data_IF_551798802641
#
_entry.id   IF_551798802641
#
_cell.length_a   1.000
_cell.length_b   1.000
_cell.length_c   1.000
_cell.angle_alpha   90.00
_cell.angle_beta   90.00
_cell.angle_gamma   90.00
#
_symmetry.space_group_name_H-M   'P 1'
#
loop_
_entity.id
_entity.type
_entity.pdbx_description
1 polymer ?
#
# COMPACT_ATOMS: atom_id res chain seq x y z
N UNK A 1 11.20 -4.16 19.37
CA UNK A 1 9.90 -3.39 18.36
C UNK A 1 9.43 -4.48 17.88
N UNK A 2 8.21 -4.04 17.80
CA UNK A 2 7.38 -4.99 17.01
C UNK A 2 6.77 -4.12 15.41
N UNK A 3 6.30 -4.68 14.10
CA UNK A 3 6.68 -4.14 13.16
C UNK A 3 5.92 -2.83 12.71
N UNK A 4 4.56 -2.67 13.88
CA UNK A 4 3.81 -1.44 13.53
C UNK A 4 5.38 -0.18 14.09
N UNK A 5 5.61 -0.36 15.50
CA UNK A 5 6.54 0.62 15.90
C UNK A 5 7.93 0.56 15.30
N UNK A 6 8.00 -0.42 14.15
CA UNK A 6 9.38 0.16 13.46
C UNK A 6 9.01 0.94 12.08
N UNK A 7 7.17 0.69 12.21
CA UNK A 7 6.96 1.80 10.56
C UNK A 7 7.09 3.21 10.80
N UNK A 8 6.66 3.60 12.59
CA UNK A 8 6.65 4.85 13.16
C UNK A 8 8.24 5.23 13.37
N UNK A 9 9.39 4.70 13.00
CA UNK A 9 10.64 5.20 12.93
C UNK A 9 10.86 5.78 11.83
N UNK A 10 11.24 7.32 11.69
CA UNK A 10 11.74 7.72 10.76
C UNK A 10 11.79 7.33 9.21
N UNK A 11 13.25 7.49 9.05
CA UNK A 11 13.29 6.77 6.93
C UNK A 11 13.39 5.46 7.18
N UNK A 12 13.53 4.48 7.99
CA UNK A 12 13.17 3.05 8.30
C UNK A 12 11.68 2.91 8.25
N UNK A 13 11.33 3.63 8.69
CA UNK A 13 9.59 2.99 8.84
C UNK A 13 9.05 3.27 7.21
N UNK A 14 9.40 4.58 6.67
CA UNK A 14 8.68 4.51 5.58
C UNK A 14 8.73 2.88 4.58
N UNK A 15 9.96 2.49 4.44
CA UNK A 15 9.63 1.08 3.42
C UNK A 15 9.10 -0.04 4.09
N UNK A 16 9.16 0.02 5.53
CA UNK A 16 8.70 -1.06 5.97
C UNK A 16 6.53 -0.67 6.32
N UNK A 17 6.35 0.54 6.22
CA UNK A 17 5.05 1.00 5.77
C UNK A 17 5.01 0.20 4.63
N UNK A 18 5.53 1.12 3.55
CA UNK A 18 4.98 0.63 1.85
C UNK A 18 4.87 -0.73 2.15
N UNK A 19 5.54 -1.80 2.72
CA UNK A 19 5.61 -3.05 2.77
C UNK A 19 4.27 -3.46 2.73
N UNK A 20 4.02 -2.91 4.23
CA UNK A 20 2.56 -3.34 5.15
C UNK A 20 1.37 -3.27 3.98
N UNK A 21 1.50 -2.00 3.79
CA UNK A 21 0.37 -1.88 2.78
C UNK A 21 0.64 -2.73 1.23
N UNK A 22 1.37 -3.30 0.94
CA UNK A 22 1.60 -4.07 -0.36
C UNK A 22 1.15 -5.49 0.08
N UNK A 23 1.34 -6.15 1.50
CA UNK A 23 1.03 -7.28 1.81
C UNK A 23 -0.80 -7.10 2.13
N UNK A 24 -1.31 -6.15 2.68
CA UNK A 24 -2.59 -6.12 2.73
C UNK A 24 -3.48 -5.78 1.48
N UNK A 25 -2.82 -5.34 0.41
CA UNK A 25 -3.27 -4.91 -0.66
C UNK A 25 -3.47 -6.23 -1.24
N UNK A 26 -2.40 -7.45 -1.41
CA UNK A 26 -2.75 -8.64 -1.86
C UNK A 26 -3.51 -9.72 -0.70
N UNK A 27 -3.84 -9.49 0.52
CA UNK A 27 -4.64 -10.35 1.17
C UNK A 27 -5.97 -9.50 0.86
N UNK A 28 -6.20 -8.80 0.39
CA UNK A 28 -7.29 -7.58 0.27
C UNK A 28 -7.71 -8.37 -1.30
N UNK A 29 -6.81 -8.47 -2.02
CA UNK A 29 -7.33 -8.94 -3.08
C UNK A 29 -7.76 -10.51 -3.49
N UNK A 30 -7.50 -11.49 -2.67
CA UNK A 30 -7.77 -12.45 -2.45
C UNK A 30 -9.45 -12.60 -1.81
N UNK A 31 -9.94 -11.73 -1.36
CA UNK A 31 -11.11 -12.26 -0.83
C UNK A 31 -12.00 -11.88 -2.02
N UNK A 32 -12.87 -13.10 -2.12
CA UNK A 32 -13.78 -12.95 -2.84
C UNK A 32 -15.03 -11.77 -3.09
N UNK A 33 -15.11 -11.36 -4.26
CA UNK A 33 -16.17 -10.44 -4.18
C UNK A 33 -15.04 -9.35 -4.73
N UNK A 34 -14.08 -8.42 -3.72
CA UNK A 34 -13.27 -7.42 -4.14
C UNK A 34 -12.80 -7.44 -5.37
N UNK A 35 -13.37 -6.42 -5.87
CA UNK A 35 -12.89 -6.04 -7.55
C UNK A 35 -12.40 -4.29 -7.69
N UNK A 36 -11.61 -3.64 -6.26
CA UNK A 36 -11.00 -2.76 -6.55
C UNK A 36 -10.43 -2.19 -5.46
N UNK A 37 -9.29 -1.35 -5.02
CA UNK A 37 -8.63 -0.75 -3.42
C UNK A 37 -8.76 0.60 -4.07
N UNK A 38 -9.31 1.09 -2.81
CA UNK A 38 -9.25 2.54 -2.40
C UNK A 38 -7.88 3.20 -1.82
N UNK A 39 -6.97 3.70 -2.30
CA UNK A 39 -5.88 4.02 -1.08
C UNK A 39 -6.05 5.43 -0.60
N UNK A 40 -6.08 5.78 0.70
CA UNK A 40 -6.32 7.06 1.20
C UNK A 40 -4.88 7.80 1.49
N UNK A 41 -4.34 8.79 0.90
CA UNK A 41 -2.96 9.18 1.19
C UNK A 41 -2.72 10.21 1.98
N UNK A 42 -3.31 10.21 3.39
CA UNK A 42 -3.16 11.70 4.08
C UNK A 42 -1.85 11.93 4.44
N UNK A 43 -1.44 13.03 3.81
CA UNK A 43 0.01 13.55 3.93
C UNK A 43 1.22 12.91 3.47
N UNK A 44 1.01 11.83 2.33
CA UNK A 44 1.83 11.02 2.22
C UNK A 44 1.51 11.00 0.58
N UNK A 45 1.02 11.70 -0.06
CA UNK A 45 0.67 11.50 -1.73
C UNK A 45 1.68 11.09 -2.09
N UNK A 46 2.86 11.43 -2.18
CA UNK A 46 4.23 11.10 -2.64
C UNK A 46 4.44 9.53 -2.67
N UNK A 47 3.84 8.53 -1.86
CA UNK A 47 4.52 7.24 -1.79
C UNK A 47 3.00 6.23 -2.70
N UNK A 48 1.95 7.53 -3.01
CA UNK A 48 1.08 6.28 -3.62
C UNK A 48 1.45 6.09 -5.13
N UNK A 49 2.18 6.66 -6.26
CA UNK A 49 2.84 6.62 -7.17
C UNK A 49 3.48 5.18 -6.87
N UNK A 50 4.28 4.67 -5.87
CA UNK A 50 5.38 3.56 -5.93
C UNK A 50 4.12 2.46 -5.74
N UNK A 51 3.43 2.63 -4.83
CA UNK A 51 2.33 1.54 -4.07
C UNK A 51 1.64 1.16 -5.28
N UNK A 52 0.87 2.10 -6.14
CA UNK A 52 0.17 0.82 -7.09
C UNK A 52 1.11 0.87 -8.18
N UNK A 53 2.17 0.73 -8.56
CA UNK A 53 2.80 0.60 -9.58
C UNK A 53 3.41 -0.76 -8.91
N UNK A 54 4.13 -1.25 -7.38
CA UNK A 54 4.45 -2.34 -6.65
C UNK A 54 3.20 -3.46 -6.73
N UNK A 55 1.79 -2.63 -6.21
CA UNK A 55 1.18 -3.61 -5.93
C UNK A 55 -0.02 -3.86 -8.06
N UNK A 56 0.49 -3.40 -8.62
CA UNK A 56 -0.24 -3.74 -10.25
C UNK A 56 -1.37 -2.93 -10.19
N UNK A 57 -1.52 -1.86 -9.29
CA UNK A 57 -3.43 -1.14 -9.74
C UNK A 57 -2.70 -0.20 -10.82
N UNK A 58 -1.63 0.20 -10.93
CA UNK A 58 -1.23 0.83 -12.17
C UNK A 58 -1.16 0.60 -13.49
N UNK A 59 -1.49 0.56 -15.11
CA UNK A 59 -2.44 1.62 -14.81
C UNK A 59 -3.88 1.62 -15.05
N UNK A 60 -4.62 2.53 -14.12
CA UNK A 60 -5.99 2.35 -13.42
C UNK A 60 -6.71 1.36 -15.14
N UNK A 61 -7.50 0.78 -14.74
CA UNK A 61 -8.25 -0.11 -15.85
C UNK A 61 -8.89 0.97 -16.77
N UNK A 62 -8.81 0.66 -18.03
CA UNK A 62 -10.00 1.31 -18.85
C UNK A 62 -11.09 1.11 -19.05
N UNK A 63 -12.28 1.39 -18.98
CA UNK A 63 -14.09 0.72 -19.40
C UNK A 63 -13.84 0.48 -21.18
#
# INVERSE_FOLDING_TARGET
>A
MNRMTAASAAKKGIEEDIKICLEVIGQAREIKGVVGIHIMAVEWEEAVPEIVQQARLYPRPKL
#
